data_IF_567589685299
#
_entry.id   IF_567589685299
#
_cell.length_a   1.000
_cell.length_b   1.000
_cell.length_c   1.000
_cell.angle_alpha   90.00
_cell.angle_beta   90.00
_cell.angle_gamma   90.00
#
_symmetry.space_group_name_H-M   'P 1'
#
loop_
_entity.id
_entity.type
_entity.pdbx_description
1 polymer ?
#
# COMPACT_ATOMS: atom_id res chain seq x y z
N UNK A 1 -5.63 -0.24 1.47
CA UNK A 1 -5.60 -0.11 2.60
C UNK A 1 -6.30 1.30 2.78
N UNK A 2 -6.90 1.75 3.94
CA UNK A 2 -6.88 3.00 4.34
C UNK A 2 -6.26 3.60 4.68
N UNK A 3 -6.57 5.31 4.15
CA UNK A 3 -5.41 6.10 4.13
C UNK A 3 -4.69 6.67 5.66
N UNK A 4 -5.63 6.58 6.43
CA UNK A 4 -5.10 6.69 7.67
C UNK A 4 -3.99 5.73 8.12
N UNK A 5 -4.55 4.66 8.05
CA UNK A 5 -3.69 3.19 8.93
C UNK A 5 -2.39 2.96 7.93
N UNK A 6 -2.78 3.74 6.14
CA UNK A 6 -1.06 3.75 5.11
C UNK A 6 -0.37 4.51 6.23
N UNK A 7 -1.20 5.83 6.41
CA UNK A 7 -0.11 7.27 6.96
C UNK A 7 0.61 6.96 8.08
N UNK A 8 -0.40 6.20 8.93
CA UNK A 8 0.25 5.57 10.20
C UNK A 8 1.31 4.89 10.51
N UNK A 9 1.37 3.59 9.56
CA UNK A 9 2.84 2.67 8.95
C UNK A 9 3.72 3.32 8.82
N UNK A 10 3.45 4.23 7.24
CA UNK A 10 4.68 5.25 6.90
C UNK A 10 5.50 5.56 7.72
N UNK A 11 4.47 6.90 8.80
CA UNK A 11 4.85 7.72 9.41
C UNK A 11 6.24 7.42 10.53
N UNK A 12 5.80 6.18 10.87
CA UNK A 12 6.08 5.11 12.31
C UNK A 12 7.68 4.67 11.13
N UNK A 13 7.36 3.51 10.26
CA UNK A 13 8.85 3.60 9.64
C UNK A 13 9.63 4.28 9.39
N UNK A 14 8.66 5.53 8.66
CA UNK A 14 10.09 6.90 8.19
C UNK A 14 10.70 7.16 9.70
N UNK A 15 9.78 7.88 10.56
CA UNK A 15 10.23 9.03 11.23
C UNK A 15 10.14 8.22 13.31
N UNK A 16 9.87 6.97 13.19
CA UNK A 16 8.78 6.40 14.84
C UNK A 16 8.02 7.29 15.04
N UNK A 17 7.25 8.62 14.31
CA UNK A 17 6.02 8.74 14.78
C UNK A 17 4.68 8.11 14.86
N UNK A 18 4.02 8.34 15.78
CA UNK A 18 2.38 7.32 15.82
C UNK A 18 1.44 9.03 15.15
N UNK A 19 0.14 8.65 14.87
CA UNK A 19 -0.38 9.24 15.05
C UNK A 19 -0.98 10.37 16.30
N UNK A 20 -1.63 11.27 15.76
CA UNK A 20 -2.03 11.85 16.70
C UNK A 20 -3.76 11.22 17.79
N UNK A 21 -3.82 11.60 18.74
CA UNK A 21 -4.29 10.62 19.41
C UNK A 21 -3.85 8.96 20.29
N UNK A 22 -2.67 8.95 19.20
CA UNK A 22 -2.37 7.60 19.94
C UNK A 22 -1.50 7.34 20.96
N UNK A 23 -2.49 7.67 22.13
CA UNK A 23 -2.10 7.90 23.78
C UNK A 23 -1.52 6.61 24.81
N UNK A 24 -1.79 5.78 24.17
CA UNK A 24 -1.77 4.37 24.60
C UNK A 24 -0.78 3.71 24.44
N UNK A 25 0.23 2.51 25.33
CA UNK A 25 0.82 1.58 24.24
C UNK A 25 0.42 0.53 24.29
N UNK A 26 -0.69 0.07 24.03
CA UNK A 26 -1.72 -0.75 23.46
C UNK A 26 -1.79 -0.54 21.43
N UNK A 27 -2.16 0.74 21.67
CA UNK A 27 -2.46 1.64 20.10
C UNK A 27 -0.77 1.34 19.41
N UNK A 28 0.00 1.88 19.99
CA UNK A 28 0.89 2.19 19.53
C UNK A 28 1.13 1.06 19.48
N UNK A 29 1.77 -0.37 19.97
CA UNK A 29 2.11 -1.68 20.18
C UNK A 29 1.30 -2.33 18.89
N UNK A 30 -0.24 -2.01 18.14
CA UNK A 30 -0.80 -2.28 17.03
C UNK A 30 0.04 -1.61 16.07
N UNK A 31 0.47 -0.25 16.24
CA UNK A 31 0.89 0.17 14.90
C UNK A 31 2.42 -0.41 14.83
N UNK A 32 3.28 -0.43 15.54
CA UNK A 32 4.38 -1.83 15.36
C UNK A 32 4.39 -2.80 14.85
N UNK A 33 3.22 -3.25 15.69
CA UNK A 33 2.82 -4.91 14.92
C UNK A 33 2.69 -4.52 13.23
N UNK A 34 1.90 -3.86 13.09
CA UNK A 34 1.68 -4.12 11.69
C UNK A 34 2.85 -3.64 10.84
N UNK A 35 3.81 -2.80 11.05
CA UNK A 35 4.34 -2.21 10.68
C UNK A 35 5.73 -3.10 9.89
N UNK A 36 5.74 -4.15 11.09
CA UNK A 36 6.53 -5.09 11.13
C UNK A 36 6.26 -5.85 9.25
N UNK A 37 5.87 -5.91 9.20
CA UNK A 37 5.24 -6.56 7.75
C UNK A 37 5.54 -5.77 5.95
N UNK A 38 6.29 -4.18 6.80
CA UNK A 38 6.36 -3.23 5.95
C UNK A 38 7.32 -2.84 5.61
N UNK A 39 7.69 -2.21 4.36
CA UNK A 39 8.89 -1.22 4.38
C UNK A 39 8.26 0.34 3.99
N UNK A 40 9.04 1.27 4.30
CA UNK A 40 8.90 2.34 3.70
C UNK A 40 9.75 3.41 3.23
N UNK A 41 9.95 3.72 1.67
CA UNK A 41 11.35 3.65 1.22
C UNK A 41 10.41 4.96 0.04
N UNK A 42 10.88 6.15 -0.22
CA UNK A 42 10.64 7.01 -1.43
C UNK A 42 9.26 7.65 -1.11
N UNK A 43 8.58 7.95 -0.15
CA UNK A 43 7.02 8.37 0.28
C UNK A 43 6.16 7.28 0.19
N UNK A 44 6.29 5.82 -0.10
CA UNK A 44 5.62 4.36 -0.64
C UNK A 44 5.98 3.25 0.57
N UNK A 45 5.10 2.80 0.60
CA UNK A 45 5.57 1.81 1.60
C UNK A 45 5.31 0.67 0.40
N UNK A 46 5.67 -0.38 1.01
CA UNK A 46 6.05 -1.62 0.11
C UNK A 46 6.09 -3.01 1.23
N UNK A 47 5.47 -4.09 0.60
CA UNK A 47 4.95 -5.44 1.41
C UNK A 47 6.48 -5.56 1.48
N UNK A 48 6.91 -6.22 2.72
CA UNK A 48 8.03 -6.64 3.21
C UNK A 48 8.42 -7.94 3.03
N UNK A 49 9.59 -8.46 2.12
CA UNK A 49 9.56 -10.12 1.17
C UNK A 49 10.73 -10.43 2.77
N UNK A 50 10.51 -11.89 2.53
CA UNK A 50 11.30 -13.05 2.96
C UNK A 50 12.96 -12.23 3.52
N UNK A 51 13.61 -11.71 2.54
CA UNK A 51 14.96 -11.49 2.34
C UNK A 51 14.97 -9.83 2.37
N UNK A 52 13.47 -9.56 3.12
CA UNK A 52 13.79 -7.65 3.59
C UNK A 52 14.42 -7.16 2.60
N UNK A 53 13.71 -7.27 0.93
CA UNK A 53 13.72 -6.74 0.04
C UNK A 53 12.31 -5.88 -0.11
N UNK A 54 11.92 -4.74 -0.81
CA UNK A 54 10.71 -4.16 -1.22
C UNK A 54 10.03 -5.17 -2.09
N UNK A 55 9.10 -5.77 -1.72
CA UNK A 55 7.97 -6.71 -2.64
C UNK A 55 7.23 -5.36 -3.42
N UNK A 56 5.61 -5.83 -3.27
CA UNK A 56 4.71 -4.94 -4.10
C UNK A 56 4.92 -3.69 -3.46
N UNK A 57 3.75 -2.85 -4.14
CA UNK A 57 3.75 -1.47 -3.62
C UNK A 57 2.48 -1.63 -2.50
N UNK A 58 2.07 -1.19 -1.46
CA UNK A 58 0.61 -1.36 -1.41
C UNK A 58 0.20 0.41 -1.81
N UNK A 59 -0.92 0.49 -2.40
CA UNK A 59 -2.19 1.03 -2.36
C UNK A 59 -2.67 0.97 -1.14
N UNK A 60 -3.07 2.80 -1.06
CA UNK A 60 -4.31 3.39 -0.72
C UNK A 60 -5.29 3.68 -1.72
N UNK A 61 -6.34 4.09 -0.54
CA UNK A 61 -7.90 3.93 -1.12
C UNK A 61 -8.05 5.69 -2.13
N UNK A 62 -7.11 6.31 -1.46
CA UNK A 62 -6.81 7.74 -2.65
C UNK A 62 -5.65 7.49 -3.98
N UNK A 63 -5.08 6.66 -4.09
CA UNK A 63 -4.08 6.42 -4.73
C UNK A 63 -4.19 5.17 -6.18
N UNK A 64 -5.17 4.40 -5.44
CA UNK A 64 -5.24 3.18 -6.04
C UNK A 64 -5.45 3.13 -7.68
N UNK A 65 -6.71 4.21 -7.57
CA UNK A 65 -7.33 4.60 -8.79
C UNK A 65 -6.40 5.27 -10.26
N UNK A 66 -5.90 6.49 -9.65
CA UNK A 66 -4.92 6.69 -10.53
C UNK A 66 -3.44 5.83 -10.56
N UNK A 67 -3.16 5.01 -9.97
CA UNK A 67 -2.30 3.87 -10.37
C UNK A 67 -3.05 2.99 -11.32
N UNK A 68 -4.21 2.14 -11.69
CA UNK A 68 -5.16 1.48 -12.20
C UNK A 68 -5.19 2.47 -13.46
N UNK A 69 -5.75 3.57 -14.02
CA UNK A 69 -5.48 4.08 -14.76
C UNK A 69 -4.39 4.36 -15.49
N UNK A 70 -2.98 4.54 -14.95
CA UNK A 70 -1.94 4.41 -15.16
C UNK A 70 -1.84 3.35 -16.03
N UNK A 71 -1.57 2.26 -15.06
CA UNK A 71 -1.44 1.19 -15.98
C UNK A 71 -2.15 0.71 -16.83
N UNK A 72 -3.59 0.70 -16.84
CA UNK A 72 -4.65 0.70 -18.41
C UNK A 72 -3.72 1.40 -19.80
N UNK A 73 -3.64 2.84 -18.94
CA UNK A 73 -3.23 3.49 -20.40
C UNK A 73 -1.96 3.06 -20.85
N UNK A 74 -1.29 3.46 -20.07
CA UNK A 74 0.68 3.20 -20.35
C UNK A 74 0.36 1.81 -21.25
N UNK A 75 -0.49 0.85 -21.57
CA UNK A 75 0.14 -0.36 -22.48
C UNK A 75 -1.02 -0.60 -23.30
N UNK A 76 -2.41 -0.08 -23.40
CA UNK A 76 -3.71 0.28 -23.78
C UNK A 76 -4.23 -1.39 -23.85
N UNK A 77 -3.95 -1.19 -21.90
CA UNK A 77 -4.73 -2.83 -22.01
C UNK A 77 -5.84 -3.27 -21.50
N UNK A 78 -6.18 -3.81 -22.22
CA UNK A 78 -7.88 -4.47 -21.25
C UNK A 78 -7.69 -5.19 -20.23
N UNK A 79 -9.01 -5.28 -19.49
CA UNK A 79 -9.21 -5.31 -17.91
C UNK A 79 -7.69 -6.43 -17.47
N UNK A 80 -7.96 -7.74 -18.29
CA UNK A 80 -7.50 -8.75 -18.06
C UNK A 80 -5.89 -9.13 -17.74
N UNK A 81 -5.38 -7.97 -18.49
CA UNK A 81 -3.82 -8.00 -19.12
C UNK A 81 -3.09 -6.57 -17.82
N UNK A 82 -4.76 -5.84 -17.58
CA UNK A 82 -4.07 -4.79 -16.17
C UNK A 82 -4.44 -5.23 -15.09
N UNK A 83 -4.96 -6.27 -15.11
CA UNK A 83 -4.83 -7.08 -12.98
C UNK A 83 -3.69 -7.74 -13.41
N UNK A 84 -3.53 -8.54 -14.40
CA UNK A 84 -2.18 -9.29 -14.60
C UNK A 84 -0.76 -8.73 -14.28
N UNK A 85 -0.28 -7.69 -14.17
CA UNK A 85 0.27 -6.50 -13.95
C UNK A 85 -0.02 -5.49 -12.59
N UNK A 86 -0.91 -5.62 -12.32
CA UNK A 86 -1.04 -4.49 -10.86
C UNK A 86 -1.19 -6.24 -9.96
N UNK A 87 -1.69 -7.18 -10.05
CA UNK A 87 -1.52 -8.22 -9.00
C UNK A 87 0.02 -8.41 -8.85
N UNK A 88 0.90 -8.39 -9.61
CA UNK A 88 2.38 -8.56 -9.15
C UNK A 88 3.49 -7.61 -8.46
N UNK A 89 3.01 -6.32 -9.26
CA UNK A 89 3.65 -4.54 -8.84
C UNK A 89 3.26 -4.18 -7.39
N UNK A 90 1.52 -4.44 -7.46
CA UNK A 90 1.00 -3.71 -5.97
C UNK A 90 -0.03 -4.56 -5.35
N UNK A 91 -0.46 -4.57 -4.08
CA UNK A 91 -0.95 -4.84 -2.92
C UNK A 91 -2.33 -3.92 -2.49
N UNK A 92 -3.29 -3.84 -2.38
CA UNK A 92 -4.57 -3.14 -2.21
C UNK A 92 -5.92 -3.81 -1.89
N UNK A 93 -6.50 -2.93 -1.31
CA UNK A 93 -7.89 -3.28 -0.94
C UNK A 93 -8.92 -3.63 -2.17
N UNK A 94 -9.34 -5.01 -2.43
CA UNK A 94 -10.14 -4.82 -3.60
C UNK A 94 -9.59 -4.60 -4.86
N UNK A 95 -8.51 -4.95 -5.14
CA UNK A 95 -7.91 -4.34 -6.65
C UNK A 95 -8.34 -5.28 -7.67
N UNK A 96 -8.88 -6.55 -7.65
CA UNK A 96 -9.91 -6.46 -8.52
C UNK A 96 -10.50 -6.00 -8.85
N UNK A 97 -12.07 -5.73 -8.22
CA UNK A 97 -12.83 -5.06 -8.05
C UNK A 97 -12.66 -4.08 -9.05
N UNK A 98 -11.91 -2.86 -9.02
CA UNK A 98 -11.40 -1.56 -8.82
C UNK A 98 -10.91 -1.74 -10.38
N UNK A 99 -9.74 -2.69 -10.77
CA UNK A 99 -9.73 -2.77 -12.08
C UNK A 99 -10.68 -3.24 -13.22
N UNK A 100 -11.65 -4.19 -12.74
CA UNK A 100 -12.70 -4.30 -13.66
C UNK A 100 -13.97 -3.22 -14.00
N UNK A 101 -13.53 -2.45 -13.38
CA UNK A 101 -14.34 -1.05 -14.09
C UNK A 101 -13.75 -0.06 -15.01
N UNK A 102 -12.78 -0.41 -15.79
CA UNK A 102 -11.89 -0.12 -16.95
C UNK A 102 -11.87 -0.94 -18.10
#
# INVERSE_FOLDING_TARGET
MEFARYLAIYNYLSDKRYPEGCNTEQQKKRIRNLARRYLAEDGRLFLKEKNKQPGPEVLHEVNIEEVIAKVHSEGHFGVNNTWRRIRLQYEGHKLYDKVREY
#
